data_IF_140273892080
#
_entry.id   IF_140273892080
#
_cell.length_a   1.000
_cell.length_b   1.000
_cell.length_c   1.000
_cell.angle_alpha   90.00
_cell.angle_beta   90.00
_cell.angle_gamma   90.00
#
_symmetry.space_group_name_H-M   'P 1'
#
loop_
_entity.id
_entity.type
_entity.pdbx_description
1 polymer ?
#
# COMPACT_ATOMS: atom_id res chain seq x y z
N UNK A 1 -24.27 -11.64 -1.41
CA UNK A 1 -24.06 -11.21 -2.85
C UNK A 1 -24.01 -9.92 -3.06
N UNK A 2 -23.67 -9.37 -4.13
CA UNK A 2 -23.51 -8.19 -4.21
C UNK A 2 -24.98 -7.45 -4.98
N UNK A 3 -25.35 -6.40 -4.55
CA UNK A 3 -26.63 -6.10 -5.10
C UNK A 3 -26.61 -5.33 -6.34
N UNK A 4 -27.61 -5.30 -7.21
CA UNK A 4 -26.88 -4.64 -8.43
C UNK A 4 -26.88 -2.87 -8.52
N UNK A 5 -27.53 -2.03 -7.69
CA UNK A 5 -27.14 -1.11 -6.76
C UNK A 5 -26.00 -0.49 -6.28
N UNK A 6 -25.58 -1.74 -5.50
CA UNK A 6 -24.02 -1.73 -5.03
C UNK A 6 -22.96 -1.87 -6.00
N UNK A 7 -23.02 -2.84 -7.13
CA UNK A 7 -22.30 -3.20 -8.61
C UNK A 7 -22.47 -1.58 -9.35
N UNK A 8 -23.78 -1.02 -9.48
CA UNK A 8 -23.40 0.71 -9.91
C UNK A 8 -22.57 1.64 -8.56
N UNK A 9 -22.69 1.39 -7.57
CA UNK A 9 -22.17 2.43 -6.79
C UNK A 9 -20.37 2.59 -7.16
N UNK A 10 -19.71 0.77 -6.93
CA UNK A 10 -18.71 0.31 -6.99
C UNK A 10 -18.08 1.42 -8.68
N UNK A 11 -19.10 1.16 -9.77
CA UNK A 11 -19.03 1.24 -10.93
C UNK A 11 -18.97 2.63 -10.92
N UNK A 12 -19.49 3.47 -10.23
CA UNK A 12 -19.55 5.15 -9.66
C UNK A 12 -18.22 5.44 -8.92
N UNK A 13 -17.96 4.90 -8.06
CA UNK A 13 -16.66 5.20 -7.11
C UNK A 13 -14.83 4.74 -8.10
N UNK A 14 -15.19 3.81 -9.12
CA UNK A 14 -14.42 3.68 -9.93
C UNK A 14 -14.40 4.29 -11.18
N UNK A 15 -15.29 4.61 -11.72
CA UNK A 15 -15.11 6.12 -12.41
C UNK A 15 -14.99 7.02 -12.26
N UNK A 16 -14.45 7.56 -11.14
CA UNK A 16 -14.68 8.86 -10.61
C UNK A 16 -13.45 9.05 -10.14
N UNK A 17 -12.61 7.76 -9.60
CA UNK A 17 -11.24 7.50 -9.44
C UNK A 17 -10.76 7.91 -10.71
N UNK A 18 -10.86 6.79 -11.49
CA UNK A 18 -10.31 7.36 -13.14
C UNK A 18 -10.44 8.20 -13.95
N UNK A 19 -11.74 8.95 -13.79
CA UNK A 19 -11.84 10.52 -14.86
C UNK A 19 -11.43 11.48 -13.71
N UNK A 20 -10.71 11.45 -12.51
CA UNK A 20 -10.14 12.53 -12.00
C UNK A 20 -8.79 13.06 -12.24
N UNK A 21 -8.48 14.25 -12.91
CA UNK A 21 -7.05 14.75 -13.60
C UNK A 21 -6.24 14.19 -12.39
N UNK A 22 -6.75 14.38 -10.98
CA UNK A 22 -5.52 14.70 -10.27
C UNK A 22 -5.62 12.89 -9.72
N UNK A 23 -6.41 11.77 -10.32
CA UNK A 23 -6.29 10.22 -10.31
C UNK A 23 -4.65 10.15 -10.39
N UNK A 24 -3.78 10.66 -11.44
CA UNK A 24 -2.91 10.76 -11.80
C UNK A 24 -1.73 10.79 -11.18
N UNK A 25 -1.69 12.03 -10.59
CA UNK A 25 -0.81 12.53 -9.46
C UNK A 25 -1.16 12.07 -8.21
N UNK A 26 -2.16 11.56 -7.81
CA UNK A 26 -2.15 11.49 -6.20
C UNK A 26 -2.65 9.94 -5.75
N UNK A 27 -2.95 9.01 -6.89
CA UNK A 27 -3.13 7.93 -6.34
C UNK A 27 -2.20 6.66 -7.23
N UNK A 28 -1.06 7.06 -8.33
CA UNK A 28 -0.56 6.20 -9.14
C UNK A 28 0.91 6.99 -9.23
N UNK A 29 0.79 8.03 -9.42
CA UNK A 29 2.67 8.77 -9.26
C UNK A 29 3.70 8.30 -8.13
N UNK A 30 2.60 8.71 -6.73
CA UNK A 30 3.20 8.51 -5.94
C UNK A 30 3.86 6.87 -5.36
N UNK A 31 2.89 6.12 -5.64
CA UNK A 31 3.31 4.89 -5.43
C UNK A 31 4.03 3.88 -6.51
N UNK A 32 4.39 4.54 -7.24
CA UNK A 32 5.03 4.63 -9.09
C UNK A 32 6.53 5.00 -8.49
N UNK A 33 6.64 6.36 -8.17
CA UNK A 33 7.99 6.31 -7.54
C UNK A 33 8.48 5.28 -6.43
N UNK A 34 7.82 5.13 -5.54
CA UNK A 34 8.24 4.62 -5.00
C UNK A 34 8.50 2.99 -5.27
N UNK A 35 7.94 2.41 -6.32
CA UNK A 35 7.64 1.36 -6.80
C UNK A 35 9.23 1.34 -7.99
N UNK A 36 9.48 2.26 -8.39
CA UNK A 36 10.30 2.30 -9.51
C UNK A 36 11.50 3.14 -9.32
N UNK A 37 11.21 4.21 -8.49
CA UNK A 37 12.76 5.13 -8.34
C UNK A 37 13.81 4.40 -7.22
N UNK A 38 13.00 4.03 -5.93
CA UNK A 38 14.15 3.00 -5.17
C UNK A 38 14.25 1.96 -5.68
N UNK A 39 13.76 1.24 -6.40
CA UNK A 39 14.36 -0.25 -6.66
C UNK A 39 15.77 0.09 -7.61
N UNK A 40 15.51 0.74 -8.77
CA UNK A 40 15.65 0.72 -10.31
C UNK A 40 17.30 1.89 -9.58
N UNK A 41 17.17 2.70 -8.73
CA UNK A 41 18.12 4.02 -8.19
C UNK A 41 19.44 2.52 -6.99
N UNK A 42 18.57 1.29 -6.62
CA UNK A 42 19.53 0.54 -5.80
C UNK A 42 20.33 0.01 -6.61
N UNK A 43 19.70 -0.78 -8.09
CA UNK A 43 20.25 -1.42 -9.18
C UNK A 43 21.23 -0.34 -9.83
N UNK A 44 21.15 0.52 -10.29
CA UNK A 44 22.17 1.73 -10.31
C UNK A 44 23.42 1.98 -9.60
N UNK A 45 22.97 2.13 -8.55
CA UNK A 45 24.06 2.14 -7.34
C UNK A 45 24.90 0.91 -6.96
N UNK A 46 24.67 -0.44 -7.39
CA UNK A 46 25.31 -1.62 -7.12
C UNK A 46 25.96 -1.49 -8.26
N UNK A 47 25.46 -1.58 -9.26
CA UNK A 47 25.90 -1.66 -10.38
C UNK A 47 27.45 -0.42 -11.25
N UNK A 48 27.21 0.55 -10.39
CA UNK A 48 28.14 1.95 -11.17
C UNK A 48 29.19 1.88 -9.37
N UNK A 49 28.54 1.59 -8.79
CA UNK A 49 29.69 2.00 -7.35
C UNK A 49 30.59 0.42 -7.30
N UNK A 50 31.75 0.61 -7.07
CA UNK A 50 32.72 -0.98 -6.74
C UNK A 50 32.13 -1.52 -5.85
N UNK A 51 31.11 -2.08 -5.79
CA UNK A 51 30.55 -3.54 -4.61
C UNK A 51 31.32 -3.99 -4.15
N UNK A 52 32.95 -3.99 -4.36
CA UNK A 52 33.82 -4.26 -3.36
C UNK A 52 34.62 -3.06 -2.78
N UNK A 53 34.14 -2.22 -2.42
CA UNK A 53 34.74 -0.83 -1.28
C UNK A 53 34.44 -1.03 -0.54
N UNK A 54 35.18 -0.69 0.52
CA UNK A 54 35.25 -0.96 1.90
C UNK A 54 33.89 -0.19 2.27
N UNK A 55 33.45 1.50 1.83
CA UNK A 55 32.11 1.41 2.33
C UNK A 55 30.94 1.03 2.09
N UNK A 56 30.79 0.18 0.55
CA UNK A 56 29.82 -0.47 0.54
C UNK A 56 29.61 -1.31 1.17
N UNK A 57 30.64 -2.05 1.89
CA UNK A 57 30.72 -3.52 2.85
C UNK A 57 30.47 -3.20 4.54
N UNK A 58 31.13 -1.81 4.58
CA UNK A 58 30.57 -1.42 5.87
C UNK A 58 28.92 -0.99 5.91
N UNK A 59 28.24 -0.23 5.52
CA UNK A 59 26.45 -0.06 4.56
C UNK A 59 26.00 -1.48 4.69
N UNK A 60 26.86 -2.63 4.12
CA UNK A 60 25.91 -4.02 4.41
C UNK A 60 25.59 -4.90 5.32
N UNK A 61 27.15 -4.26 6.47
CA UNK A 61 27.51 -4.77 7.45
C UNK A 61 26.51 -4.44 8.70
N UNK A 62 26.25 -2.87 8.26
CA UNK A 62 25.00 -1.88 9.59
C UNK A 62 24.09 -2.64 9.34
N UNK A 63 23.57 -2.86 7.88
CA UNK A 63 22.32 -3.92 7.81
C UNK A 63 21.91 -4.91 8.26
N UNK A 64 23.04 -5.27 8.88
CA UNK A 64 23.12 -6.94 9.10
C UNK A 64 23.24 -7.35 7.96
N UNK A 65 23.21 -7.52 6.75
CA UNK A 65 23.44 -8.40 5.88
C UNK A 65 25.11 -8.97 5.27
N UNK A 66 25.01 -10.22 5.80
CA UNK A 66 25.82 -10.97 5.58
C UNK A 66 25.99 -11.04 4.20
N UNK A 67 27.27 -10.45 3.28
CA UNK A 67 27.18 -10.56 2.06
C UNK A 67 28.58 -11.66 1.98
N UNK A 68 28.66 -13.26 1.31
CA UNK A 68 29.93 -13.42 0.77
C UNK A 68 31.11 -12.56 0.31
N UNK A 69 32.12 -12.76 0.68
CA UNK A 69 33.71 -11.73 0.39
C UNK A 69 33.48 -11.49 -1.10
N UNK A 70 33.41 -13.05 -2.05
CA UNK A 70 33.00 -12.99 -3.60
C UNK A 70 31.47 -12.57 -3.97
N UNK A 71 30.63 -11.42 -3.80
CA UNK A 71 29.50 -12.02 -4.24
C UNK A 71 29.24 -11.05 -5.38
N UNK A 72 28.48 -11.67 -6.23
CA UNK A 72 29.01 -11.18 -7.70
C UNK A 72 27.18 -9.90 -7.18
N UNK A 73 27.32 -8.85 -8.47
CA UNK A 73 26.13 -7.90 -7.99
C UNK A 73 24.55 -8.42 -7.80
N UNK A 74 24.62 -8.97 -8.93
CA UNK A 74 23.31 -10.17 -8.89
C UNK A 74 22.65 -10.34 -7.90
N UNK A 75 23.77 -11.22 -6.56
CA UNK A 75 23.35 -11.44 -5.52
C UNK A 75 22.84 -10.45 -4.52
N UNK A 76 23.66 -9.16 -4.28
CA UNK A 76 23.06 -8.13 -4.18
C UNK A 76 22.23 -7.43 -4.00
N UNK A 77 21.65 -7.30 -5.53
CA UNK A 77 20.57 -6.78 -5.93
C UNK A 77 19.71 -7.85 -5.53
N UNK A 78 19.76 -8.98 -5.39
CA UNK A 78 18.75 -10.01 -5.34
C UNK A 78 18.20 -10.24 -3.85
N UNK A 79 19.57 -10.08 -2.89
CA UNK A 79 18.72 -9.92 -1.62
C UNK A 79 18.28 -8.28 -1.29
N UNK A 80 18.60 -7.16 -1.83
CA UNK A 80 17.91 -6.05 -1.30
C UNK A 80 16.70 -6.03 -2.11
N UNK A 81 16.23 -6.28 -3.15
CA UNK A 81 15.26 -6.57 -3.56
C UNK A 81 14.17 -7.42 -3.24
N UNK A 82 14.74 -8.66 -2.75
CA UNK A 82 13.83 -9.64 -2.31
C UNK A 82 13.58 -9.59 -0.55
N UNK A 83 14.72 -8.50 0.50
CA UNK A 83 14.19 -8.69 1.89
C UNK A 83 13.93 -7.27 2.45
N UNK A 84 14.56 -6.13 1.55
CA UNK A 84 14.56 -4.80 2.00
C UNK A 84 13.26 -4.28 1.28
N UNK A 85 13.11 -4.41 -0.31
CA UNK A 85 11.97 -4.05 -0.61
C UNK A 85 10.49 -4.00 -0.48
N UNK A 86 10.08 -5.22 0.09
CA UNK A 86 9.07 -5.62 0.46
C UNK A 86 8.36 -4.84 1.48
N UNK A 87 9.05 -4.43 2.24
CA UNK A 87 8.38 -3.58 3.04
C UNK A 87 8.46 -1.93 3.00
N UNK A 88 9.25 -1.67 2.11
CA UNK A 88 8.83 -0.30 1.40
C UNK A 88 7.59 -0.48 0.59
N UNK A 89 7.36 -1.34 -0.16
CA UNK A 89 6.01 -1.32 -1.29
C UNK A 89 4.57 -1.89 -0.32
N UNK A 90 4.65 -1.96 1.12
CA UNK A 90 3.93 -2.01 2.05
C UNK A 90 3.54 -0.13 2.17
N UNK A 91 4.23 0.71 1.80
CA UNK A 91 3.55 1.91 2.16
C UNK A 91 2.50 2.45 1.12
N UNK A 92 2.54 1.44 -0.24
CA UNK A 92 1.24 1.51 -1.23
C UNK A 92 -0.16 1.64 -0.78
N UNK A 93 -0.52 0.62 -0.14
CA UNK A 93 -1.82 0.59 0.02
C UNK A 93 -2.57 1.40 1.25
N UNK A 94 -1.48 2.16 2.14
CA UNK A 94 -1.99 3.42 3.02
C UNK A 94 -2.19 4.46 2.59
N UNK A 95 -1.21 4.45 1.00
CA UNK A 95 -1.36 6.11 0.82
C UNK A 95 -2.65 6.19 0.11
N UNK A 96 -3.23 5.21 -0.64
CA UNK A 96 -4.10 5.30 -1.90
C UNK A 96 -5.29 4.80 -1.14
N UNK A 97 -5.20 4.15 0.47
CA UNK A 97 -6.72 4.42 1.09
C UNK A 97 -6.99 5.46 1.77
N UNK A 98 -5.90 5.83 2.01
CA UNK A 98 -5.95 7.44 3.22
C UNK A 98 -6.40 8.31 1.82
N UNK A 99 -6.12 8.60 0.71
CA UNK A 99 -6.70 9.25 -0.30
C UNK A 99 -7.86 9.13 -0.69
N UNK A 100 -7.85 7.70 -1.14
CA UNK A 100 -9.26 7.55 -1.60
C UNK A 100 -10.37 7.90 -1.02
N UNK A 101 -10.05 7.20 0.54
CA UNK A 101 -11.19 7.12 1.90
C UNK A 101 -11.72 8.39 2.33
N UNK A 102 -10.56 9.54 2.64
CA UNK A 102 -10.48 11.00 2.78
C UNK A 102 -11.91 11.66 1.39
N UNK A 103 -11.62 11.22 0.25
CA UNK A 103 -11.91 11.56 -0.94
C UNK A 103 -13.38 11.09 -1.23
N UNK A 104 -13.31 10.08 -0.56
CA UNK A 104 -15.01 9.01 -0.86
C UNK A 104 -16.00 9.08 0.49
N UNK A 105 -15.77 9.76 1.72
CA UNK A 105 -16.56 9.59 2.62
C UNK A 105 -16.43 11.51 3.21
N UNK A 106 -14.92 11.80 3.64
CA UNK A 106 -14.99 13.14 4.29
C UNK A 106 -15.77 14.12 2.77
N UNK A 107 -14.98 14.10 1.78
CA UNK A 107 -15.33 14.53 0.53
C UNK A 107 -16.71 14.76 0.07
N UNK A 108 -17.47 13.54 0.29
CA UNK A 108 -18.85 13.42 0.19
C UNK A 108 -19.72 14.55 1.21
N UNK A 109 -19.22 14.48 2.64
CA UNK A 109 -19.62 15.45 4.10
C UNK A 109 -19.57 16.93 3.04
N UNK A 110 -18.42 17.22 2.74
CA UNK A 110 -17.53 18.28 2.73
C UNK A 110 -18.66 19.49 1.40
N UNK A 111 -18.85 18.27 0.30
CA UNK A 111 -19.76 19.27 -1.06
C UNK A 111 -21.03 18.46 -0.32
N UNK A 112 -21.53 18.25 0.41
CA UNK A 112 -23.13 17.83 0.77
C UNK A 112 -23.71 16.85 -0.12
N UNK A 113 -23.00 16.08 -0.57
CA UNK A 113 -23.23 15.23 -1.57
C UNK A 113 -23.87 13.25 -0.53
N UNK A 114 -23.46 13.43 0.26
CA UNK A 114 -23.61 12.35 1.29
C UNK A 114 -25.19 12.35 1.25
N UNK A 115 -26.16 13.77 1.59
CA UNK A 115 -27.41 13.48 1.66
C UNK A 115 -28.09 12.98 0.98
N UNK A 116 -27.86 13.27 -0.40
CA UNK A 116 -28.69 12.42 -1.74
C UNK A 116 -28.25 11.07 -1.79
N UNK A 117 -26.98 10.75 -1.36
CA UNK A 117 -26.63 9.42 -1.26
C UNK A 117 -27.65 8.55 -0.14
N UNK A 118 -28.10 9.55 1.00
CA UNK A 118 -28.99 8.70 2.13
C UNK A 118 -29.86 8.65 1.17
N UNK A 119 -30.66 9.64 0.33
CA UNK A 119 -32.35 9.25 -0.24
C UNK A 119 -32.09 8.29 -1.26
N UNK A 120 -30.98 7.33 -1.50
CA UNK A 120 -30.86 6.30 -2.12
C UNK A 120 -32.04 4.85 -1.66
N UNK A 121 -32.39 3.96 -2.34
CA UNK A 121 -33.07 3.03 -1.72
C UNK A 121 -32.03 1.91 -1.07
N UNK A 122 -30.56 2.36 -0.77
CA UNK A 122 -29.31 1.54 -0.30
C UNK A 122 -29.29 1.59 1.46
N UNK A 123 -29.23 0.97 2.19
CA UNK A 123 -28.73 0.49 3.98
C UNK A 123 -27.51 1.47 3.54
N UNK A 124 -27.22 1.80 4.73
CA UNK A 124 -26.52 2.54 4.88
C UNK A 124 -24.85 1.40 5.03
N UNK A 125 -25.06 0.54 5.26
CA UNK A 125 -24.28 -0.91 5.21
C UNK A 125 -23.60 -1.15 3.85
N UNK A 126 -24.89 -1.59 3.04
CA UNK A 126 -24.88 -2.09 1.95
C UNK A 126 -23.64 -0.19 1.21
N UNK A 127 -24.19 0.97 1.24
CA UNK A 127 -23.30 2.25 0.62
C UNK A 127 -21.84 2.11 1.28
N UNK A 128 -21.67 1.52 2.46
CA UNK A 128 -20.63 1.24 2.78
C UNK A 128 -19.66 0.69 2.56
N UNK A 129 -20.16 -1.02 2.62
CA UNK A 129 -19.53 -2.03 1.58
C UNK A 129 -19.24 -2.18 0.54
N UNK A 130 -19.89 -1.28 -0.21
CA UNK A 130 -19.58 -0.70 -1.54
C UNK A 130 -18.18 0.27 -1.99
N UNK A 131 -18.65 1.23 -1.12
CA UNK A 131 -17.09 2.15 -0.93
C UNK A 131 -15.99 1.03 -0.45
N UNK A 132 -15.66 0.84 0.54
CA UNK A 132 -14.79 -0.16 0.79
C UNK A 132 -14.69 -1.16 -0.04
N UNK A 133 -15.40 -1.92 -0.67
CA UNK A 133 -15.01 -2.82 -2.03
C UNK A 133 -13.98 -1.73 -2.93
N UNK A 134 -15.08 -0.88 -3.09
CA UNK A 134 -14.22 -0.05 -4.33
C UNK A 134 -12.56 0.59 -4.25
N UNK A 135 -12.67 1.17 -2.99
CA UNK A 135 -11.07 1.44 -2.70
C UNK A 135 -10.54 -0.18 -2.27
N UNK A 136 -10.62 -1.00 -2.03
CA UNK A 136 -9.87 -1.93 -1.96
C UNK A 136 -9.55 -2.64 -3.22
N UNK A 137 -10.34 -2.22 -3.91
CA UNK A 137 -10.03 -3.02 -5.96
C UNK A 137 -8.90 -2.30 -6.35
N UNK A 138 -9.44 -0.58 -6.29
CA UNK A 138 -8.55 0.42 -6.61
C UNK A 138 -7.02 0.35 -6.19
N UNK A 139 -6.62 -0.08 -4.77
CA UNK A 139 -5.88 0.12 -3.63
C UNK A 139 -5.09 -1.14 -4.17
N UNK A 140 -5.66 -2.14 -4.32
CA UNK A 140 -5.04 -3.87 -5.11
C UNK A 140 -4.34 -3.55 -6.27
N UNK A 141 -5.67 -2.93 -7.32
CA UNK A 141 -5.26 -2.63 -8.81
C UNK A 141 -3.80 -1.72 -8.76
N UNK A 142 -3.54 -0.68 -7.79
CA UNK A 142 -2.52 0.15 -8.39
C UNK A 142 -1.04 -0.60 -7.47
N UNK A 143 -1.33 -1.58 -6.48
CA UNK A 143 -0.28 -2.25 -5.59
C UNK A 143 0.27 -2.97 -6.92
N UNK A 144 -0.52 -4.04 -7.19
CA UNK A 144 -0.50 -5.07 -8.41
C UNK A 144 0.49 -4.63 -9.80
N UNK A 145 -0.11 -3.05 -10.20
CA UNK A 145 0.51 -2.40 -11.61
C UNK A 145 1.77 -1.90 -10.83
N UNK A 146 2.20 -1.49 -9.69
CA UNK A 146 3.50 -1.32 -9.39
C UNK A 146 4.24 -2.01 -9.56
N UNK A 147 3.76 -3.48 -8.86
CA UNK A 147 4.71 -4.48 -8.57
C UNK A 147 5.20 -4.75 -9.96
N UNK A 148 4.47 -4.80 -10.92
CA UNK A 148 4.68 -5.50 -12.35
C UNK A 148 5.73 -4.23 -12.94
N UNK A 149 5.31 -3.58 -13.12
CA UNK A 149 6.31 -2.44 -13.31
C UNK A 149 7.66 -2.34 -12.51
N UNK A 150 7.82 -2.45 -11.13
CA UNK A 150 9.13 -2.75 -11.11
C UNK A 150 9.50 -3.89 -11.09
N UNK A 151 8.90 -4.84 -11.69
CA UNK A 151 9.52 -6.06 -11.77
C UNK A 151 10.14 -6.16 -13.24
N UNK A 152 9.47 -5.46 -14.36
CA UNK A 152 9.60 -5.45 -15.53
C UNK A 152 10.81 -4.17 -15.60
N UNK A 153 10.74 -2.90 -15.17
CA UNK A 153 11.91 -2.34 -15.19
C UNK A 153 13.02 -3.29 -14.68
N UNK A 154 13.10 -3.31 -12.95
CA UNK A 154 14.35 -4.21 -12.59
C UNK A 154 14.79 -5.30 -13.12
N UNK A 155 13.88 -6.49 -13.88
CA UNK A 155 14.21 -7.62 -14.67
C UNK A 155 14.75 -6.75 -15.95
N UNK A 156 14.53 -5.53 -16.50
CA UNK A 156 15.18 -5.11 -18.05
C UNK A 156 16.36 -4.65 -17.68
N UNK A 157 16.90 -4.05 -16.27
CA UNK A 157 17.78 -3.03 -15.86
C UNK A 157 18.88 -4.32 -15.68
N UNK A 158 18.53 -5.39 -14.40
CA UNK A 158 19.45 -6.02 -14.18
C UNK A 158 19.42 -7.09 -15.87
N UNK A 159 18.98 -7.26 -16.64
CA UNK A 159 19.91 -8.36 -17.76
C UNK A 159 20.60 -7.73 -18.68
N UNK A 160 20.30 -5.84 -18.32
CA UNK A 160 20.68 -4.95 -19.60
C UNK A 160 22.27 -4.88 -18.89
N UNK A 161 22.82 -5.02 -17.71
CA UNK A 161 24.08 -4.11 -17.21
C UNK A 161 24.69 -5.39 -16.99
N UNK A 162 24.19 -6.83 -16.74
CA UNK A 162 24.57 -7.81 -15.72
C UNK A 162 24.61 -9.47 -16.31
N UNK A 163 23.87 -9.17 -17.14
CA UNK A 163 23.14 -10.64 -18.54
C UNK A 163 22.46 -11.50 -17.60
N UNK A 164 21.83 -11.23 -16.79
CA UNK A 164 21.30 -11.98 -15.50
C UNK A 164 19.61 -11.99 -15.73
N UNK A 165 18.68 -12.87 -15.27
CA UNK A 165 17.39 -12.85 -15.59
C UNK A 165 16.95 -12.66 -13.90
N UNK A 166 16.14 -11.59 -13.49
CA UNK A 166 15.95 -11.01 -12.40
C UNK A 166 14.39 -11.67 -12.19
N UNK A 167 14.45 -12.23 -11.20
CA UNK A 167 12.86 -12.89 -10.97
C UNK A 167 12.45 -12.99 -9.78
N UNK A 168 11.37 -11.74 -9.07
CA UNK A 168 11.25 -11.92 -7.70
C UNK A 168 10.83 -13.04 -7.18
N UNK A 169 11.12 -13.11 -5.66
CA UNK A 169 11.12 -14.04 -5.01
C UNK A 169 9.78 -14.31 -4.19
N UNK A 170 9.41 -15.54 -3.82
CA UNK A 170 8.24 -16.13 -3.12
C UNK A 170 7.49 -15.00 -1.88
N UNK A 171 8.52 -14.30 -1.56
CA UNK A 171 8.12 -13.30 -0.47
C UNK A 171 6.96 -12.34 -1.35
N UNK A 172 7.43 -12.12 -2.29
CA UNK A 172 6.62 -10.82 -2.91
C UNK A 172 4.88 -11.04 -3.48
N UNK A 173 4.84 -12.66 -3.78
CA UNK A 173 3.61 -13.18 -3.31
C UNK A 173 2.23 -13.03 -1.90
N UNK A 174 3.63 -13.10 -1.06
CA UNK A 174 2.68 -12.74 0.37
C UNK A 174 2.48 -11.36 0.58
N UNK A 175 3.36 -10.65 -0.07
CA UNK A 175 3.19 -9.22 -0.21
C UNK A 175 2.06 -8.74 -0.51
N UNK A 176 1.87 -9.08 -2.09
CA UNK A 176 0.95 -8.52 -2.45
C UNK A 176 -0.75 -9.27 -2.28
N UNK A 177 -0.47 -10.83 -2.85
CA UNK A 177 -1.65 -11.21 -2.19
C UNK A 177 -2.18 -11.39 -0.86
N UNK A 178 -1.46 -10.93 -0.23
CA UNK A 178 -2.13 -10.97 1.29
C UNK A 178 -1.85 -10.58 2.36
N UNK A 179 -0.45 -9.40 2.49
CA UNK A 179 -0.22 -8.29 3.67
C UNK A 179 -0.92 -7.11 2.59
N UNK A 180 -0.68 -6.58 1.48
CA UNK A 180 -1.27 -5.54 0.84
C UNK A 180 -2.38 -5.01 0.80
N UNK A 181 -3.33 -6.49 0.94
CA UNK A 181 -4.52 -6.45 0.63
C UNK A 181 -5.29 -6.02 2.50
N UNK A 182 -4.52 -6.89 3.67
CA UNK A 182 -5.41 -6.74 4.35
C UNK A 182 -4.49 -5.46 4.97
N UNK A 183 -3.68 -5.13 4.98
CA UNK A 183 -3.15 -3.84 5.32
C UNK A 183 -4.43 -2.45 5.21
N UNK A 184 -4.41 -2.87 3.47
CA UNK A 184 -5.44 -2.27 2.41
C UNK A 184 -7.18 -1.77 3.21
N UNK A 185 -7.12 -2.78 3.66
CA UNK A 185 -8.48 -3.52 4.57
C UNK A 185 -8.66 -2.68 5.98
N UNK A 186 -7.39 -2.64 6.48
CA UNK A 186 -7.12 -2.25 8.02
C UNK A 186 -7.18 -0.94 7.73
N UNK A 187 -6.63 -0.25 7.11
CA UNK A 187 -6.18 1.05 6.86
C UNK A 187 -7.68 1.75 6.17
N UNK A 188 -8.65 1.40 5.71
CA UNK A 188 -10.04 1.84 4.99
C UNK A 188 -10.90 2.21 6.87
N UNK A 189 -10.73 0.78 7.22
CA UNK A 189 -11.62 0.78 8.71
C UNK A 189 -11.10 1.96 9.44
N UNK A 190 -10.15 2.05 9.60
CA UNK A 190 -9.08 3.43 10.48
C UNK A 190 -9.34 4.69 9.92
N UNK A 191 -9.39 4.94 8.17
CA UNK A 191 -9.51 5.94 7.43
C UNK A 191 -11.07 6.55 7.97
N UNK A 192 -12.21 5.60 8.19
CA UNK A 192 -13.81 5.83 8.08
C UNK A 192 -13.62 6.53 9.48
N UNK A 193 -13.29 5.89 10.39
CA UNK A 193 -13.46 6.37 11.83
C UNK A 193 -12.96 7.89 12.12
N UNK A 194 -11.61 8.06 11.01
CA UNK A 194 -10.71 9.38 11.40
C UNK A 194 -11.93 10.47 10.27
N UNK A 195 -12.09 9.67 9.34
CA UNK A 195 -13.08 11.18 8.07
C UNK A 195 -14.97 11.08 8.72
N UNK A 196 -15.30 10.46 9.77
CA UNK A 196 -16.51 10.24 10.32
C UNK A 196 -16.33 11.74 11.36
N UNK A 197 -14.90 11.82 11.94
CA UNK A 197 -14.63 13.09 12.71
C UNK A 197 -14.57 14.15 12.01
N UNK A 198 -13.48 14.31 10.57
CA UNK A 198 -13.34 15.17 10.19
C UNK A 198 -14.28 15.83 9.35
N UNK A 199 -14.00 17.25 9.25
CA UNK A 199 -14.60 18.66 8.95
C UNK A 199 -14.31 18.52 7.26
N UNK A 200 -13.05 18.16 6.82
CA UNK A 200 -12.18 18.73 5.73
C UNK A 200 -12.06 17.08 4.79
N UNK A 201 -12.01 16.83 3.64
CA UNK A 201 -11.20 15.76 3.22
C UNK A 201 -9.85 15.86 3.40
N UNK A 202 -9.02 17.78 3.17
CA UNK A 202 -7.46 17.00 3.90
C UNK A 202 -7.07 16.93 5.07
N UNK A 203 -8.02 17.09 6.23
CA UNK A 203 -8.21 16.84 7.58
C UNK A 203 -7.88 15.54 7.80
N UNK A 204 -8.74 15.07 7.06
CA UNK A 204 -9.21 13.23 7.10
C UNK A 204 -7.88 12.88 6.39
N UNK A 205 -7.58 13.68 5.96
CA UNK A 205 -6.22 12.88 4.31
C UNK A 205 -4.79 12.69 5.57
N UNK A 206 -4.62 14.34 6.18
CA UNK A 206 -3.46 14.04 6.55
C UNK A 206 -3.83 13.36 7.93
N UNK A 207 -4.57 13.42 8.91
CA UNK A 207 -4.67 12.48 10.34
C UNK A 207 -4.81 10.89 9.41
N UNK A 208 -5.29 10.69 8.28
CA UNK A 208 -4.65 9.18 7.82
C UNK A 208 -3.30 8.88 7.46
N UNK A 209 -2.76 9.55 7.20
CA UNK A 209 -1.26 9.63 6.46
C UNK A 209 -0.18 8.74 8.11
N UNK A 210 -1.13 9.06 9.55
CA UNK A 210 -0.20 8.22 10.60
C UNK A 210 -0.74 6.39 10.04
N UNK A 211 -1.13 6.17 9.52
CA UNK A 211 -1.32 4.70 8.91
C UNK A 211 0.03 4.21 8.81
N UNK A 212 1.09 5.28 8.05
CA UNK A 212 2.37 4.92 7.70
C UNK A 212 3.31 4.90 8.41
N UNK A 213 3.08 5.81 9.73
CA UNK A 213 4.22 5.52 11.20
C UNK A 213 4.39 3.82 11.54
N UNK A 214 3.42 2.95 11.82
CA UNK A 214 4.12 1.86 11.93
C UNK A 214 5.11 1.00 10.89
N UNK A 215 4.66 1.29 9.91
CA UNK A 215 6.33 0.65 8.66
C UNK A 215 7.20 1.36 8.58
N UNK A 216 6.84 2.91 8.83
CA UNK A 216 7.94 3.46 8.98
C UNK A 216 8.78 2.88 10.52
N UNK A 217 8.49 2.44 11.37
CA UNK A 217 9.10 1.94 12.83
C UNK A 217 9.81 0.23 12.09
N UNK A 218 8.78 -0.77 11.42
CA UNK A 218 9.49 -1.89 10.65
C UNK A 218 10.70 -1.16 9.53
N UNK A 219 10.19 -0.26 8.99
CA UNK A 219 11.33 -0.39 8.19
C UNK A 219 12.94 0.27 8.41
N UNK A 220 12.70 1.23 9.99
CA UNK A 220 14.00 1.63 10.38
C UNK A 220 14.45 0.53 11.39
N UNK A 221 13.41 -0.70 11.66
CA UNK A 221 13.69 -1.88 12.58
C UNK A 221 14.67 -3.04 11.32
N UNK A 222 13.98 -2.43 10.06
CA UNK A 222 14.72 -3.38 9.44
C UNK A 222 16.19 -2.61 8.75
N UNK A 223 16.19 -1.72 8.93
CA UNK A 223 17.57 -1.40 8.69
C UNK A 223 18.91 -1.11 9.45
N UNK A 224 18.24 -1.71 11.02
CA UNK A 224 19.52 -2.02 12.06
C UNK A 224 19.31 -2.80 12.05
N UNK A 225 19.13 -4.10 10.95
CA UNK A 225 18.70 -5.46 11.69
C UNK A 225 17.83 -5.67 12.43
N UNK A 226 17.14 -5.04 13.05
CA UNK A 226 16.76 -5.84 14.46
C UNK A 226 15.31 -6.52 14.12
N UNK A 227 15.47 -6.20 12.95
CA UNK A 227 14.04 -7.26 12.19
C UNK A 227 14.20 -7.39 11.12
N UNK A 228 14.92 -9.05 11.08
CA UNK A 228 15.15 -9.80 9.74
C UNK A 228 13.45 -10.32 9.74
N UNK A 229 12.99 -9.88 8.38
CA UNK A 229 12.04 -10.00 7.83
C UNK A 229 11.86 -11.41 6.80
N UNK A 230 11.66 -12.90 7.45
CA UNK A 230 11.28 -13.84 6.52
C UNK A 230 10.24 -13.94 6.03
N UNK A 231 9.50 -14.75 4.80
CA UNK A 231 8.27 -14.96 3.90
C UNK A 231 7.46 -15.04 5.04
N UNK A 232 7.17 -16.34 6.21
CA UNK A 232 6.61 -16.47 6.74
C UNK A 232 6.47 -15.35 7.54
N UNK A 233 7.49 -14.11 8.54
CA UNK A 233 6.97 -13.20 9.09
C UNK A 233 5.66 -12.36 8.15
N UNK A 234 5.81 -12.11 7.07
CA UNK A 234 4.95 -11.37 6.10
C UNK A 234 3.87 -12.15 5.85
N UNK A 235 3.46 -13.40 5.76
CA UNK A 235 2.18 -14.09 6.34
C UNK A 235 1.50 -13.41 7.48
N UNK A 236 2.37 -14.09 8.65
CA UNK A 236 1.79 -13.84 9.59
C UNK A 236 1.64 -12.23 9.73
N UNK A 237 2.04 -11.51 9.56
CA UNK A 237 1.87 -9.95 9.70
C UNK A 237 0.50 -9.80 8.94
N UNK A 238 0.23 -10.35 7.36
CA UNK A 238 -1.46 -10.53 6.80
C UNK A 238 -2.04 -10.78 7.33
N UNK A 239 -1.93 -11.97 8.14
CA UNK A 239 -3.30 -12.72 8.94
C UNK A 239 -3.33 -11.53 10.06
N UNK A 240 -2.51 -11.33 10.75
CA UNK A 240 -2.76 -10.51 11.97
C UNK A 240 -3.34 -9.24 11.59
N UNK A 241 -2.73 -8.59 10.30
CA UNK A 241 -3.65 -6.94 10.09
C UNK A 241 -4.79 -7.23 9.55
N UNK A 242 -5.32 -8.68 8.96
CA UNK A 242 -6.43 -8.94 8.38
C UNK A 242 -7.74 -9.73 9.28
N UNK A 243 -6.94 -10.38 10.35
CA UNK A 243 -7.85 -10.65 11.55
C UNK A 243 -8.25 -8.81 12.30
N UNK A 244 -7.12 -8.24 12.54
CA UNK A 244 -7.73 -6.90 13.28
C UNK A 244 -8.49 -6.20 12.66
N UNK A 245 -8.27 -6.15 11.08
CA UNK A 245 -9.00 -5.37 10.35
C UNK A 245 -10.47 -5.60 10.03
N UNK A 246 -10.68 -6.89 10.63
CA UNK A 246 -11.84 -8.00 10.40
C UNK A 246 -12.43 -7.65 11.90
N UNK A 247 -11.95 -7.52 12.85
CA UNK A 247 -12.31 -7.25 14.42
C UNK A 247 -12.93 -5.51 14.41
N UNK A 248 -11.99 -4.91 14.30
CA UNK A 248 -12.54 -3.36 14.04
C UNK A 248 -13.34 -2.86 13.37
N UNK A 249 -14.10 -4.08 11.98
CA UNK A 249 -15.27 -4.26 11.02
C UNK A 249 -16.37 -4.07 11.90
N UNK A 250 -15.93 -5.46 12.58
CA UNK A 250 -17.40 -5.54 13.38
C UNK A 250 -17.47 -4.74 14.26
N UNK A 251 -16.75 -4.25 15.45
CA UNK A 251 -16.80 -3.00 15.79
C UNK A 251 -17.35 -1.93 15.65
N UNK A 252 -16.90 -1.57 14.49
CA UNK A 252 -17.52 -0.13 13.35
C UNK A 252 -18.91 -0.47 12.99
N UNK A 253 -19.35 -1.78 12.78
CA UNK A 253 -20.80 -1.63 12.38
C UNK A 253 -21.80 -1.55 13.82
N UNK A 254 -21.36 -1.99 14.65
CA UNK A 254 -22.31 -1.26 16.03
C UNK A 254 -22.20 -0.25 16.37
N UNK A 255 -21.38 0.30 16.32
CA UNK A 255 -21.46 2.22 16.25
C UNK A 255 -21.61 3.07 15.16
N UNK A 256 -21.85 2.77 14.17
CA UNK A 256 -22.55 3.34 13.15
C UNK A 256 -24.07 3.69 13.35
N UNK A 257 -24.46 4.83 13.71
CA UNK A 257 -25.56 5.38 13.92
C UNK A 257 -25.79 6.71 12.95
N UNK A 258 -26.89 6.84 12.41
CA UNK A 258 -27.25 8.03 11.59
C UNK A 258 -26.65 9.13 11.82
N UNK A 259 -26.80 9.35 13.40
CA UNK A 259 -26.53 10.92 14.06
C UNK A 259 -25.21 10.90 13.57
N UNK A 260 -24.01 9.75 14.07
CA UNK A 260 -22.94 10.13 13.95
C UNK A 260 -22.07 10.73 12.31
N UNK A 261 -22.97 10.41 11.29
CA UNK A 261 -22.46 10.73 9.86
C UNK A 261 -22.95 11.89 9.90
N UNK A 262 -23.80 12.50 10.57
CA UNK A 262 -24.61 14.22 9.88
C UNK A 262 -24.46 15.55 10.69
N UNK A 263 -23.20 14.98 11.82
CA UNK A 263 -22.63 15.99 12.28
C UNK A 263 -21.27 16.29 12.23
#
# INVERSE_FOLDING_TARGET
MVNSMQKALIKKELNSVVKTKSFFTDYLLVPLIFAVVFPVGAVLMITLMDSSGEEFQQLMNTMMITLPSDSEDFAIISILINNIFPIFFLMIPPLIVTAMASSSFTGEKERRTLETLLYSPMSLREIFNGKVIAILLVGSLVTIISFLTMTVLVGLLVWFLLGELFIPGLIWLAVILLVSPAFAFLGIIVQVRISAKAQRSEEAYQKGGMLVLPLVLLIVGQFTGVLLMSTWMFVGLGVILGLAGWILMRVAFRSFTYEELLR
#
